data_IF_339636655742
#
_entry.id   IF_339636655742
#
_cell.length_a   1.000
_cell.length_b   1.000
_cell.length_c   1.000
_cell.angle_alpha   90.00
_cell.angle_beta   90.00
_cell.angle_gamma   90.00
#
_symmetry.space_group_name_H-M   'P 1'
#
loop_
_entity.id
_entity.type
_entity.pdbx_description
1 polymer ?
#
# COMPACT_ATOMS: atom_id res chain seq x y z
N UNK A 1 9.25 29.11 12.74
CA UNK A 1 7.25 29.48 12.16
C UNK A 1 8.14 30.00 10.63
N UNK A 2 8.99 30.57 10.46
CA UNK A 2 9.82 31.31 9.16
C UNK A 2 9.75 30.26 8.05
N UNK A 3 9.98 29.22 8.00
CA UNK A 3 10.17 28.03 7.60
C UNK A 3 8.59 27.99 7.00
N UNK A 4 7.51 27.66 7.49
CA UNK A 4 6.17 27.38 7.26
C UNK A 4 6.25 27.94 6.20
N UNK A 5 6.42 29.57 6.08
CA UNK A 5 6.02 30.34 4.98
C UNK A 5 6.58 30.02 3.66
N UNK A 6 7.93 29.32 3.82
CA UNK A 6 8.77 29.09 2.46
C UNK A 6 8.32 27.86 1.87
N UNK A 7 7.18 26.99 2.52
CA UNK A 7 6.56 26.16 2.28
C UNK A 7 4.99 25.91 1.96
N UNK A 8 4.73 27.16 2.19
CA UNK A 8 3.00 27.61 2.31
C UNK A 8 2.73 27.38 0.76
N UNK A 9 1.67 26.08 0.47
CA UNK A 9 0.61 26.11 -0.78
C UNK A 9 0.00 27.17 -1.10
N UNK A 10 -0.06 28.02 -0.19
CA UNK A 10 -1.17 29.33 -0.97
C UNK A 10 -0.43 30.04 -1.17
N UNK A 11 0.73 30.29 -0.84
CA UNK A 11 1.50 31.75 -0.97
C UNK A 11 2.33 31.62 -2.31
N UNK A 12 2.13 30.23 -2.64
CA UNK A 12 2.89 29.70 -4.17
C UNK A 12 2.23 30.42 -5.65
N UNK A 13 2.81 31.05 -5.80
CA UNK A 13 1.75 31.20 -7.29
C UNK A 13 1.90 30.21 -8.17
N UNK A 14 2.91 30.04 -8.67
CA UNK A 14 3.24 28.65 -9.64
C UNK A 14 2.46 27.71 -9.79
N UNK A 15 1.75 27.31 -10.78
CA UNK A 15 0.73 25.90 -9.96
C UNK A 15 1.50 24.98 -10.12
N UNK A 16 2.71 24.56 -10.89
CA UNK A 16 3.64 23.30 -10.61
C UNK A 16 4.28 23.45 -9.70
N UNK A 17 5.16 24.18 -8.67
CA UNK A 17 5.68 24.68 -7.68
C UNK A 17 4.54 24.01 -6.46
N UNK A 18 3.44 24.67 -6.47
CA UNK A 18 2.58 24.82 -5.33
C UNK A 18 2.07 22.95 -5.99
N UNK A 19 2.16 22.68 -6.88
CA UNK A 19 2.07 20.99 -6.98
C UNK A 19 2.91 19.92 -6.28
N UNK A 20 3.81 20.45 -6.55
CA UNK A 20 5.01 19.99 -6.03
C UNK A 20 5.12 20.02 -4.60
N UNK A 21 4.66 20.86 -3.97
CA UNK A 21 4.92 21.36 -2.77
C UNK A 21 3.61 20.28 -1.91
N UNK A 22 2.52 20.54 -2.67
CA UNK A 22 1.27 19.63 -2.19
C UNK A 22 2.07 17.88 -1.81
N UNK A 23 2.52 17.37 -3.46
CA UNK A 23 2.90 15.76 -3.16
C UNK A 23 4.17 15.80 -1.98
N UNK A 24 4.88 16.99 -2.23
CA UNK A 24 6.08 16.46 -1.00
C UNK A 24 5.23 16.49 0.66
N UNK A 25 4.37 17.15 0.35
CA UNK A 25 3.56 17.13 1.97
C UNK A 25 2.73 16.30 2.21
N UNK A 26 2.21 16.03 1.29
CA UNK A 26 1.36 14.49 1.74
C UNK A 26 1.77 13.08 1.24
N UNK A 27 3.18 13.19 1.03
CA UNK A 27 4.28 12.27 1.77
C UNK A 27 5.22 12.55 2.81
N UNK A 28 5.30 13.33 3.29
CA UNK A 28 5.63 13.76 4.62
C UNK A 28 4.93 13.44 5.64
N UNK A 29 3.35 14.05 5.34
CA UNK A 29 2.08 13.65 6.26
C UNK A 29 2.35 12.20 6.65
N UNK A 30 2.59 10.90 5.38
CA UNK A 30 2.53 9.68 5.39
C UNK A 30 3.79 9.67 6.41
N UNK A 31 4.53 9.92 5.92
CA UNK A 31 5.78 9.54 6.78
C UNK A 31 5.82 9.61 8.40
N UNK A 32 5.44 10.94 8.58
CA UNK A 32 4.93 11.43 9.84
C UNK A 32 4.79 10.34 10.94
N UNK A 33 3.32 9.56 10.18
CA UNK A 33 2.39 9.02 10.96
C UNK A 33 3.21 7.76 11.25
N UNK A 34 4.03 7.30 9.71
CA UNK A 34 4.77 6.14 10.40
C UNK A 34 5.73 6.31 11.13
N UNK A 35 5.98 7.22 11.50
CA UNK A 35 7.72 7.81 12.74
C UNK A 35 6.81 7.67 13.55
N UNK A 36 5.35 8.32 13.61
CA UNK A 36 4.82 8.26 14.97
C UNK A 36 4.90 6.75 15.67
N UNK A 37 3.89 5.85 14.40
CA UNK A 37 4.09 4.27 14.76
C UNK A 37 5.23 3.73 15.26
N UNK A 38 6.94 4.36 14.46
CA UNK A 38 7.79 3.55 15.00
C UNK A 38 8.55 3.76 16.67
N UNK A 39 8.27 5.26 16.57
CA UNK A 39 8.30 5.92 18.27
C UNK A 39 7.27 5.11 19.23
N UNK A 40 6.14 4.70 19.15
CA UNK A 40 5.18 3.60 20.19
C UNK A 40 5.36 2.40 19.96
N UNK A 41 6.52 2.13 18.67
CA UNK A 41 6.62 0.56 18.97
C UNK A 41 8.30 0.52 19.73
N UNK A 42 8.90 1.57 19.87
CA UNK A 42 10.23 2.06 20.53
C UNK A 42 11.55 1.27 19.21
N UNK A 43 10.69 1.54 18.29
CA UNK A 43 11.93 1.53 17.00
C UNK A 43 12.28 3.14 16.32
N UNK A 44 12.57 4.05 17.50
CA UNK A 44 13.24 5.30 17.01
C UNK A 44 14.73 5.48 16.19
N UNK A 45 14.48 6.57 15.09
CA UNK A 45 16.08 6.67 14.97
C UNK A 45 15.75 8.44 15.20
N UNK A 46 16.32 9.00 15.44
CA UNK A 46 16.60 10.05 16.54
C UNK A 46 17.13 11.45 15.38
N UNK A 47 17.80 10.65 14.37
CA UNK A 47 18.41 11.53 13.05
C UNK A 47 16.77 11.86 12.33
N UNK A 48 16.50 10.82 11.49
CA UNK A 48 15.07 10.97 10.76
C UNK A 48 13.77 11.52 11.78
N UNK A 49 13.80 11.17 13.34
CA UNK A 49 12.81 12.19 13.99
C UNK A 49 12.97 13.31 14.13
N UNK A 50 14.49 13.69 13.78
CA UNK A 50 14.67 15.32 14.09
C UNK A 50 14.35 16.06 12.68
N UNK A 51 14.34 15.19 11.44
CA UNK A 51 13.86 15.93 10.33
C UNK A 51 12.62 15.93 10.37
N UNK A 52 12.48 15.46 10.42
CA UNK A 52 10.59 14.91 10.90
C UNK A 52 9.66 15.74 11.72
N UNK A 53 10.47 16.32 12.72
CA UNK A 53 10.11 17.25 13.72
C UNK A 53 10.45 18.38 12.93
N UNK A 54 11.08 18.96 12.37
CA UNK A 54 11.63 20.40 12.11
C UNK A 54 10.49 20.71 11.02
N UNK A 55 9.72 19.82 10.25
CA UNK A 55 8.57 19.93 9.29
C UNK A 55 7.24 19.83 9.62
N UNK A 56 7.26 18.60 10.50
CA UNK A 56 5.80 18.61 10.89
C UNK A 56 5.29 19.37 11.74
N UNK A 57 5.50 20.26 12.88
CA UNK A 57 5.73 21.00 14.52
C UNK A 57 3.77 21.13 14.28
N UNK A 58 3.08 21.35 13.18
CA UNK A 58 2.38 22.69 12.90
C UNK A 58 1.01 21.51 12.85
N UNK A 59 0.80 20.46 13.48
CA UNK A 59 -0.53 20.12 12.89
C UNK A 59 -1.29 18.47 13.79
N UNK A 60 -1.83 18.93 14.83
CA UNK A 60 -2.10 17.75 15.87
C UNK A 60 -4.27 18.28 15.55
N UNK A 61 -4.64 16.95 16.17
CA UNK A 61 -5.55 16.96 16.62
C UNK A 61 -6.12 15.40 17.37
N UNK A 62 -6.94 14.38 18.33
CA UNK A 62 -6.81 13.19 18.35
C UNK A 62 -7.70 12.83 19.10
N UNK A 63 -8.66 11.75 18.87
CA UNK A 63 -9.51 11.07 19.58
C UNK A 63 -8.82 10.12 20.20
N UNK A 64 -8.65 9.21 21.31
CA UNK A 64 -7.81 8.09 21.55
C UNK A 64 -8.43 6.75 21.99
N UNK A 65 -7.81 6.00 21.57
CA UNK A 65 -8.47 4.52 21.81
C UNK A 65 -8.52 4.15 23.18
N UNK A 66 -7.85 4.68 24.22
CA UNK A 66 -7.81 4.68 26.05
C UNK A 66 -9.41 5.10 26.08
N UNK A 67 -9.44 6.17 26.22
CA UNK A 67 -11.05 6.74 26.46
C UNK A 67 -12.28 5.35 25.71
N UNK A 68 -12.10 4.81 24.41
CA UNK A 68 -13.22 3.77 24.16
C UNK A 68 -13.04 2.43 25.17
N UNK A 69 -11.58 2.33 25.36
CA UNK A 69 -11.22 1.00 25.93
C UNK A 69 -11.51 1.37 27.89
N UNK A 70 -11.54 2.30 28.10
CA UNK A 70 -12.08 2.72 29.60
C UNK A 70 -13.50 3.13 29.06
N UNK A 71 -14.61 3.27 28.53
CA UNK A 71 -15.86 3.41 28.44
C UNK A 71 -16.36 1.89 28.33
N UNK A 72 -15.42 0.99 27.74
CA UNK A 72 -15.88 -0.80 27.78
C UNK A 72 -15.44 -1.51 27.99
N UNK A 73 -15.21 -1.09 29.28
CA UNK A 73 -14.32 -2.09 30.55
C UNK A 73 -15.24 -2.91 31.01
N UNK A 74 -15.29 -4.36 31.35
CA UNK A 74 -16.54 -4.60 31.74
C UNK A 74 -18.24 -4.47 31.26
N UNK A 75 -17.95 -3.89 29.98
CA UNK A 75 -19.04 -4.18 29.32
C UNK A 75 -19.40 -5.60 28.75
N UNK A 76 -18.42 -6.29 28.48
CA UNK A 76 -18.82 -7.61 28.01
C UNK A 76 -18.83 -7.94 26.42
N UNK A 77 -17.79 -6.76 26.20
CA UNK A 77 -17.62 -5.95 25.05
C UNK A 77 -16.08 -6.59 24.60
N UNK A 78 -15.91 -7.00 23.41
CA UNK A 78 -14.43 -7.19 22.87
C UNK A 78 -14.44 -6.18 21.81
N UNK A 79 -13.15 -5.68 22.18
CA UNK A 79 -12.82 -4.40 21.37
C UNK A 79 -11.49 -5.02 20.07
N UNK A 80 -11.91 -4.86 18.92
CA UNK A 80 -10.94 -5.09 17.49
C UNK A 80 -10.71 -4.20 17.05
N UNK A 81 -9.52 -3.98 17.15
CA UNK A 81 -8.63 -2.59 16.00
C UNK A 81 -8.73 -2.82 14.36
N UNK A 82 -8.45 -1.87 13.55
CA UNK A 82 -8.29 -2.33 12.69
C UNK A 82 -7.25 -1.14 11.37
N UNK A 83 -6.65 -1.40 10.96
CA UNK A 83 -5.65 -0.74 10.12
C UNK A 83 -4.32 0.34 10.98
N UNK A 84 -4.27 1.57 11.07
CA UNK A 84 -3.57 2.10 11.58
C UNK A 84 -3.45 1.88 13.43
N UNK A 85 -4.27 1.23 13.97
CA UNK A 85 -4.36 0.87 15.19
C UNK A 85 -4.06 -0.13 15.73
N UNK A 86 -3.08 -1.23 14.89
CA UNK A 86 -2.08 -2.41 14.82
C UNK A 86 -0.90 -1.88 16.26
N UNK A 87 -0.65 -1.13 16.15
CA UNK A 87 0.61 -0.26 17.21
C UNK A 87 -0.06 -0.33 18.62
N UNK A 88 -1.74 -0.27 18.91
CA UNK A 88 -2.23 -0.38 19.99
C UNK A 88 -1.79 -1.53 21.01
N UNK A 89 -1.61 -2.71 20.09
CA UNK A 89 -1.99 -4.11 20.73
C UNK A 89 -0.56 -4.54 21.29
N UNK A 90 0.46 -3.69 20.63
CA UNK A 90 2.22 -3.58 21.13
C UNK A 90 2.20 -2.69 22.44
N UNK A 91 1.40 -1.88 22.45
CA UNK A 91 2.04 -0.26 23.59
C UNK A 91 1.67 -1.19 24.59
N UNK A 92 3.00 -1.15 25.79
CA UNK A 92 2.60 -1.61 27.29
C UNK A 92 1.61 -1.23 28.02
N UNK A 93 1.19 -0.09 27.67
CA UNK A 93 -0.24 0.60 28.23
C UNK A 93 -1.40 0.05 28.11
N UNK A 94 -1.42 -0.48 27.05
CA UNK A 94 -2.97 -0.97 26.57
C UNK A 94 -2.83 -2.88 27.00
N UNK A 95 -1.94 -3.11 27.44
CA UNK A 95 -2.20 -4.74 27.59
C UNK A 95 -2.95 -4.89 29.08
N UNK A 96 -3.41 -4.00 29.58
CA UNK A 96 -4.11 -3.86 30.82
C UNK A 96 -5.04 -4.25 30.51
N UNK A 97 -5.96 -3.75 29.10
CA UNK A 97 -7.02 -3.85 28.79
C UNK A 97 -7.44 -5.54 28.29
N UNK A 98 -7.47 -6.19 28.83
CA UNK A 98 -8.07 -7.50 28.02
C UNK A 98 -8.90 -8.21 27.45
N UNK A 99 -9.83 -6.89 27.24
CA UNK A 99 -10.92 -6.69 25.92
C UNK A 99 -11.00 -5.84 24.76
N UNK A 100 -9.17 -5.85 24.89
CA UNK A 100 -8.76 -5.77 23.73
C UNK A 100 -8.10 -7.01 23.18
N UNK A 101 -9.04 -7.65 22.24
CA UNK A 101 -9.03 -8.54 21.75
C UNK A 101 -7.87 -9.00 20.61
N UNK A 102 -7.95 -8.23 19.74
CA UNK A 102 -7.19 -8.19 18.10
C UNK A 102 -6.85 -7.01 17.34
N UNK A 103 -6.31 -7.33 16.53
CA UNK A 103 -6.64 -6.41 14.99
C UNK A 103 -6.54 -7.35 13.93
N UNK A 104 -7.60 -6.93 13.21
CA UNK A 104 -7.88 -7.22 12.14
C UNK A 104 -6.81 -7.14 10.57
N UNK A 105 -6.26 -8.34 10.60
CA UNK A 105 -4.95 -8.36 9.46
C UNK A 105 -4.85 -9.54 9.20
N UNK A 106 -3.64 -9.55 8.02
CA UNK A 106 -3.48 -10.74 7.68
C UNK A 106 -1.75 -11.43 7.42
N UNK A 107 -1.78 -11.70 6.10
CA UNK A 107 -0.02 -12.37 5.97
C UNK A 107 0.86 -11.63 6.10
N UNK A 108 1.78 -11.02 7.62
CA UNK A 108 3.04 -10.66 7.04
C UNK A 108 4.17 -11.07 6.15
N UNK A 109 5.42 -10.37 5.60
CA UNK A 109 6.19 -10.62 5.05
C UNK A 109 6.56 -12.22 5.45
N UNK A 110 6.40 -12.78 6.63
CA UNK A 110 7.37 -13.97 6.99
C UNK A 110 6.57 -14.87 6.75
N UNK A 111 5.00 -14.57 6.57
CA UNK A 111 4.02 -15.71 5.87
C UNK A 111 4.44 -16.29 4.99
N UNK A 112 4.42 -14.87 3.82
CA UNK A 112 4.92 -14.63 2.49
C UNK A 112 6.08 -15.65 2.34
N UNK A 113 6.96 -15.30 3.34
CA UNK A 113 8.29 -16.49 3.05
C UNK A 113 8.01 -17.74 3.58
N UNK A 114 7.37 -18.20 4.28
CA UNK A 114 6.91 -20.12 4.30
C UNK A 114 6.12 -19.98 3.21
N UNK A 115 5.47 -19.83 2.60
CA UNK A 115 4.65 -19.71 1.33
C UNK A 115 5.72 -19.87 0.07
N UNK A 116 7.15 -19.62 -0.07
CA UNK A 116 8.19 -18.73 -1.02
C UNK A 116 8.15 -19.95 -2.04
N UNK A 117 8.72 -21.08 -1.41
CA UNK A 117 9.16 -21.94 -1.96
C UNK A 117 7.62 -22.67 -2.68
N UNK A 118 6.68 -22.92 -2.41
CA UNK A 118 5.11 -23.15 -3.02
C UNK A 118 4.96 -22.39 -4.27
N UNK A 119 5.19 -21.13 -4.37
CA UNK A 119 4.80 -19.90 -4.85
C UNK A 119 6.11 -19.98 -6.29
N UNK A 120 7.64 -20.31 -6.15
CA UNK A 120 8.37 -20.88 -6.76
C UNK A 120 7.88 -21.59 -7.79
N UNK A 121 7.49 -22.90 -7.33
CA UNK A 121 7.69 -24.18 -7.81
C UNK A 121 6.12 -23.72 -8.66
N UNK A 122 5.05 -23.20 -8.55
CA UNK A 122 4.04 -22.93 -9.00
C UNK A 122 3.97 -21.71 -10.09
N UNK A 123 4.75 -21.12 -9.96
CA UNK A 123 5.86 -19.85 -11.04
C UNK A 123 6.40 -21.30 -12.36
N UNK A 124 7.11 -21.62 -11.66
CA UNK A 124 7.71 -22.33 -12.42
C UNK A 124 7.11 -23.32 -13.79
N UNK A 125 5.91 -23.76 -12.85
CA UNK A 125 5.22 -24.82 -13.12
C UNK A 125 4.60 -23.88 -14.18
N UNK A 126 4.15 -22.68 -13.94
CA UNK A 126 3.18 -21.94 -15.25
C UNK A 126 2.16 -21.93 -14.61
N UNK A 127 1.61 -22.45 -13.06
CA UNK A 127 0.37 -21.99 -12.96
C UNK A 127 0.36 -20.90 -12.64
N UNK A 128 1.32 -19.93 -11.53
CA UNK A 128 1.55 -18.48 -11.30
C UNK A 128 2.05 -17.51 -12.31
N UNK A 129 1.03 -16.88 -13.46
CA UNK A 129 1.72 -15.76 -14.09
C UNK A 129 1.65 -14.54 -14.20
N UNK A 130 1.18 -14.23 -13.22
CA UNK A 130 1.21 -12.48 -12.50
C UNK A 130 0.84 -12.78 -11.20
N UNK A 131 1.50 -11.61 -10.55
CA UNK A 131 1.18 -10.93 -9.59
C UNK A 131 0.44 -9.56 -9.47
N UNK A 132 -0.06 -9.28 -9.02
CA UNK A 132 -0.92 -8.09 -9.18
C UNK A 132 -1.30 -7.23 -6.96
N UNK A 133 -0.59 -6.34 -7.03
CA UNK A 133 -0.42 -5.50 -6.01
C UNK A 133 -1.94 -4.72 -6.03
N UNK A 134 -2.86 -5.01 -5.31
CA UNK A 134 -4.08 -4.46 -4.87
C UNK A 134 -4.30 -3.88 -3.81
N UNK A 135 -3.67 -2.31 -3.53
CA UNK A 135 -4.09 -1.95 -1.83
C UNK A 135 -4.59 -0.75 -1.50
N UNK A 136 -4.35 -0.28 -0.62
CA UNK A 136 -3.95 1.04 -0.27
C UNK A 136 -5.39 1.41 0.20
N UNK A 137 -6.04 2.51 0.08
CA UNK A 137 -7.19 3.40 1.05
C UNK A 137 -8.43 2.27 0.42
N UNK A 138 -9.64 2.35 1.41
CA UNK A 138 -11.01 2.47 1.05
C UNK A 138 -11.70 3.79 1.24
N UNK A 139 -12.66 4.19 0.43
CA UNK A 139 -13.84 5.14 0.12
C UNK A 139 -14.92 4.42 0.18
N UNK A 140 -16.11 5.41 0.63
CA UNK A 140 -17.49 4.66 0.94
C UNK A 140 -18.04 4.73 -1.12
N UNK A 141 -17.16 5.67 -2.04
CA UNK A 141 -17.36 5.87 -3.13
C UNK A 141 -17.57 4.85 -3.95
N UNK A 142 -18.56 4.94 -4.80
CA UNK A 142 -19.34 3.92 -5.97
C UNK A 142 -18.16 3.52 -6.73
N UNK A 143 -17.58 4.56 -7.61
CA UNK A 143 -16.48 4.47 -8.16
C UNK A 143 -15.32 3.80 -7.85
N UNK A 144 -15.06 3.17 -6.79
CA UNK A 144 -14.32 2.43 -5.92
C UNK A 144 -14.75 0.76 -6.33
N UNK A 145 -16.01 0.50 -6.80
CA UNK A 145 -16.54 -0.71 -7.44
C UNK A 145 -15.46 -1.57 -8.45
N UNK A 146 -14.70 -0.48 -9.02
CA UNK A 146 -13.82 -0.51 -10.02
C UNK A 146 -12.44 -2.02 -9.27
N UNK A 147 -12.47 -1.76 -8.03
CA UNK A 147 -11.38 -2.57 -7.31
C UNK A 147 -11.93 -4.38 -7.15
N UNK A 148 -13.28 -4.06 -7.10
CA UNK A 148 -13.92 -5.59 -7.01
C UNK A 148 -14.50 -6.25 -8.17
N UNK A 149 -14.78 -5.49 -9.33
CA UNK A 149 -14.57 -5.47 -10.60
C UNK A 149 -13.60 -6.34 -11.22
N UNK A 150 -12.11 -5.91 -10.99
CA UNK A 150 -11.04 -6.17 -11.57
C UNK A 150 -10.86 -7.19 -10.68
N UNK A 151 -10.76 -7.56 -9.36
CA UNK A 151 -10.29 -8.67 -8.84
C UNK A 151 -11.32 -9.76 -9.27
N UNK A 152 -12.86 -9.53 -9.58
CA UNK A 152 -13.36 -10.49 -10.08
C UNK A 152 -12.57 -10.97 -11.41
N UNK A 153 -12.07 -10.02 -12.16
CA UNK A 153 -12.10 -10.48 -14.28
C UNK A 153 -10.75 -11.02 -14.03
N UNK A 154 -9.82 -11.01 -13.05
CA UNK A 154 -8.14 -11.06 -12.86
C UNK A 154 -8.48 -12.58 -13.35
N UNK A 155 -7.59 -13.44 -14.48
CA UNK A 155 -7.57 -14.60 -15.02
C UNK A 155 -7.20 -15.49 -13.53
N UNK A 156 -7.68 -16.79 -13.67
CA UNK A 156 -7.69 -17.34 -12.65
C UNK A 156 -5.73 -18.18 -12.11
N UNK A 157 -4.98 -17.87 -13.02
CA UNK A 157 -3.58 -17.64 -12.91
C UNK A 157 -2.75 -16.31 -11.93
N UNK A 158 -3.58 -15.97 -11.78
CA UNK A 158 -2.95 -14.14 -11.06
C UNK A 158 -3.34 -14.18 -9.56
N UNK A 159 -2.47 -13.70 -9.17
CA UNK A 159 -2.52 -13.46 -7.51
C UNK A 159 -2.69 -12.52 -7.14
N UNK A 160 -3.34 -12.07 -6.50
CA UNK A 160 -3.94 -10.93 -5.82
C UNK A 160 -2.50 -10.29 -4.19
N UNK A 161 -2.07 -9.53 -4.37
CA UNK A 161 -1.10 -9.03 -2.87
C UNK A 161 -1.94 -8.01 -2.42
N UNK A 162 -2.00 -7.82 -1.37
CA UNK A 162 -3.49 -6.72 -0.86
C UNK A 162 -2.63 -6.53 0.31
N UNK A 163 -3.05 -4.81 1.14
CA UNK A 163 -2.71 -4.47 2.02
C UNK A 163 -3.40 -3.33 2.21
N UNK A 164 -3.81 -2.90 3.46
CA UNK A 164 -4.56 -1.81 3.76
C UNK A 164 -6.17 -2.00 3.50
N UNK A 165 -6.93 -0.87 3.84
CA UNK A 165 -8.43 -0.69 3.57
C UNK A 165 -9.11 -1.08 2.16
N UNK A 166 -8.61 -0.77 0.93
CA UNK A 166 -9.19 -1.49 -0.12
C UNK A 166 -9.43 -3.11 -0.36
N UNK A 167 -8.69 -3.87 0.25
CA UNK A 167 -8.84 -5.37 0.34
C UNK A 167 -10.19 -6.12 0.98
N UNK A 168 -10.92 -4.94 1.70
CA UNK A 168 -12.19 -5.36 2.01
C UNK A 168 -13.12 -5.19 1.13
N UNK A 169 -13.21 -4.50 -0.04
CA UNK A 169 -13.59 -4.67 -1.69
C UNK A 169 -13.78 -6.30 -2.17
N UNK A 170 -12.69 -7.00 -1.83
CA UNK A 170 -12.61 -8.61 -2.77
C UNK A 170 -12.28 -9.27 -2.05
N UNK A 171 -11.51 -9.12 -0.24
CA UNK A 171 -10.89 -10.58 0.93
C UNK A 171 -12.31 -11.06 0.51
N UNK A 172 -13.44 -10.88 0.37
CA UNK A 172 -14.52 -11.93 0.45
C UNK A 172 -15.07 -12.72 -0.15
N UNK A 173 -14.51 -12.03 -1.51
CA UNK A 173 -14.75 -12.60 -3.08
C UNK A 173 -14.01 -14.28 -3.01
N UNK A 174 -14.89 -15.13 -3.11
CA UNK A 174 -14.79 -16.86 -3.78
C UNK A 174 -13.69 -16.60 -4.96
N UNK A 175 -12.04 -16.13 -4.76
CA UNK A 175 -11.62 -16.40 -6.11
C UNK A 175 -10.91 -17.57 -6.66
N UNK A 176 -10.53 -18.50 -4.84
CA UNK A 176 -10.25 -19.94 -4.98
C UNK A 176 -8.95 -19.70 -4.67
N UNK A 177 -7.99 -20.65 -5.25
CA UNK A 177 -6.19 -21.26 -4.93
C UNK A 177 -5.51 -21.51 -6.14
N UNK A 178 -4.71 -21.28 -5.92
CA UNK A 178 -3.54 -22.32 -6.94
C UNK A 178 -2.68 -23.16 -6.36
N UNK A 179 -2.94 -24.47 -6.21
CA UNK A 179 -2.33 -25.84 -5.67
C UNK A 179 -2.35 -25.26 -4.14
N UNK A 180 -3.53 -24.63 -3.29
CA UNK A 180 -3.89 -24.31 -2.06
C UNK A 180 -2.91 -23.21 -1.70
N UNK A 181 -2.19 -22.44 -2.62
CA UNK A 181 -1.94 -21.14 -2.18
C UNK A 181 -3.17 -20.22 -2.75
N UNK A 182 -3.70 -19.40 -1.89
CA UNK A 182 -4.83 -18.35 -2.07
C UNK A 182 -4.64 -17.64 -2.71
N UNK A 183 -5.31 -16.87 -3.94
CA UNK A 183 -5.30 -16.08 -4.77
C UNK A 183 -5.34 -14.81 -4.60
N UNK A 184 -5.67 -14.24 -3.16
CA UNK A 184 -5.97 -13.28 -2.21
C UNK A 184 -5.01 -13.55 -1.28
N UNK A 185 -3.50 -12.89 -1.73
CA UNK A 185 -2.52 -13.10 -0.06
C UNK A 185 -2.31 -11.71 0.43
N UNK A 186 -3.29 -11.42 1.93
CA UNK A 186 -3.52 -10.31 2.52
C UNK A 186 -2.20 -9.95 3.08
N UNK A 187 -1.31 -8.88 2.96
CA UNK A 187 -0.17 -8.72 3.81
C UNK A 187 -0.60 -8.11 5.40
N UNK A 188 -1.74 -7.61 5.42
CA UNK A 188 -2.66 -6.79 6.77
C UNK A 188 -2.91 -5.20 6.09
N UNK A 189 -2.19 -4.07 7.20
CA UNK A 189 -2.54 -2.79 6.74
C UNK A 189 -1.89 -1.81 6.25
N UNK A 190 -1.88 -0.66 6.26
CA UNK A 190 -1.30 0.23 5.36
C UNK A 190 0.22 0.14 5.66
N UNK A 191 0.94 -0.15 7.17
CA UNK A 191 2.00 -0.25 7.93
C UNK A 191 2.85 -1.52 7.03
N UNK A 192 2.04 -2.59 6.30
CA UNK A 192 2.43 -3.81 6.45
C UNK A 192 2.39 -3.59 4.26
N UNK A 193 2.52 -2.24 4.40
CA UNK A 193 3.20 -2.37 2.72
C UNK A 193 4.68 -2.37 2.27
N UNK A 194 5.26 -2.55 3.43
CA UNK A 194 6.59 -2.79 3.36
C UNK A 194 6.65 -4.41 3.03
N UNK A 195 5.98 -5.13 3.60
CA UNK A 195 5.96 -6.27 3.55
C UNK A 195 5.81 -7.23 1.80
N UNK A 196 4.52 -6.08 1.32
CA UNK A 196 4.60 -6.24 -0.04
C UNK A 196 5.56 -5.84 -0.83
N UNK A 197 6.46 -4.88 -0.73
CA UNK A 197 7.56 -4.70 -1.76
C UNK A 197 8.71 -5.51 -1.08
N UNK A 198 8.66 -6.24 -0.17
CA UNK A 198 10.19 -6.84 0.42
C UNK A 198 9.58 -8.19 -0.60
N UNK A 199 8.42 -8.46 -0.34
CA UNK A 199 7.92 -9.37 -1.43
C UNK A 199 8.07 -9.15 -2.85
N UNK A 200 7.73 -8.28 -3.14
CA UNK A 200 8.21 -8.04 -4.65
C UNK A 200 9.85 -8.00 -5.03
N UNK A 201 10.61 -7.83 -4.40
CA UNK A 201 12.21 -7.37 -4.44
C UNK A 201 12.81 -8.93 -4.23
N UNK A 202 12.10 -9.50 -3.26
CA UNK A 202 12.30 -11.17 -3.27
C UNK A 202 12.38 -11.81 -4.40
N UNK A 203 10.89 -11.72 -5.17
CA UNK A 203 10.54 -11.88 -5.96
C UNK A 203 11.80 -11.93 -7.10
N UNK A 204 11.73 -10.74 -7.07
CA UNK A 204 13.03 -10.53 -8.58
C UNK A 204 14.42 -10.69 -8.34
N UNK A 205 14.82 -11.39 -7.11
CA UNK A 205 15.91 -11.45 -6.78
C UNK A 205 15.77 -13.63 -7.26
N UNK A 206 14.99 -13.96 -6.75
CA UNK A 206 14.59 -15.37 -6.94
C UNK A 206 14.35 -15.89 -8.29
N UNK A 207 14.05 -14.72 -9.21
CA UNK A 207 13.75 -15.19 -11.03
C UNK A 207 14.87 -14.37 -11.53
N UNK A 208 16.21 -14.37 -10.55
CA UNK A 208 16.92 -12.85 -11.73
C UNK A 208 16.45 -11.93 -12.63
N UNK A 209 15.19 -12.00 -12.37
CA UNK A 209 14.26 -10.17 -13.19
C UNK A 209 15.41 -9.36 -13.15
N UNK A 210 15.14 -8.72 -14.16
CA UNK A 210 15.68 -7.73 -14.87
C UNK A 210 15.18 -6.43 -14.51
N UNK A 211 13.72 -5.94 -14.56
CA UNK A 211 13.11 -4.95 -14.32
C UNK A 211 12.27 -5.66 -12.94
N UNK A 212 11.96 -4.63 -11.68
CA UNK A 212 11.23 -5.06 -10.82
C UNK A 212 10.23 -5.04 -10.88
N UNK A 213 9.46 -4.90 -11.97
CA UNK A 213 7.99 -5.03 -12.56
C UNK A 213 7.55 -6.01 -13.17
N UNK A 214 8.56 -6.75 -13.35
CA UNK A 214 8.25 -7.62 -14.72
C UNK A 214 7.32 -8.57 -14.45
N UNK A 215 7.00 -9.31 -13.48
CA UNK A 215 5.98 -10.11 -13.00
C UNK A 215 4.84 -9.28 -12.14
N UNK A 216 5.39 -8.35 -11.61
CA UNK A 216 4.02 -7.46 -10.04
C UNK A 216 3.58 -5.76 -11.43
N UNK A 217 2.60 -6.50 -11.19
CA UNK A 217 1.03 -5.15 -11.75
C UNK A 217 0.84 -4.22 -10.34
N UNK A 218 0.88 -2.65 -10.73
CA UNK A 218 0.51 -2.07 -9.40
C UNK A 218 -0.76 -1.20 -9.73
N UNK A 219 -1.71 -1.59 -8.97
CA UNK A 219 -3.24 -1.03 -8.87
C UNK A 219 -3.63 -0.17 -7.30
N UNK A 220 -3.11 0.50 -7.48
CA UNK A 220 -2.97 1.69 -5.84
C UNK A 220 -4.78 1.78 -5.53
N UNK A 221 -5.29 1.91 -5.04
CA UNK A 221 -6.47 2.79 -4.09
C UNK A 221 -5.84 3.69 -3.24
N UNK A 222 -5.82 5.44 -3.74
CA UNK A 222 -5.97 6.09 -2.41
C UNK A 222 -6.80 6.95 -2.14
N UNK A 223 -7.12 7.15 -0.84
CA UNK A 223 -7.29 8.25 -0.81
C UNK A 223 -6.91 9.57 0.34
N UNK A 224 -6.07 9.09 1.05
CA UNK A 224 -4.91 9.80 2.03
C UNK A 224 -3.54 9.71 2.16
N UNK A 225 -2.84 10.66 2.77
CA UNK A 225 -1.24 10.87 2.79
C UNK A 225 -0.34 9.67 2.95
N UNK A 226 -0.78 8.61 3.64
CA UNK A 226 -0.18 7.54 3.72
C UNK A 226 -0.24 6.45 2.51
N UNK A 227 -0.91 6.31 1.32
CA UNK A 227 -1.00 6.25 0.04
C UNK A 227 0.10 6.71 -0.57
N UNK A 228 0.16 8.51 -0.72
CA UNK A 228 0.93 9.31 -1.51
C UNK A 228 2.40 8.67 -0.72
N UNK A 229 2.63 8.32 0.80
CA UNK A 229 4.07 7.71 0.94
C UNK A 229 4.26 6.94 0.55
N UNK A 230 3.50 5.28 0.41
CA UNK A 230 4.02 4.31 -0.12
C UNK A 230 4.14 4.59 -1.87
N UNK A 231 3.18 5.29 -2.30
CA UNK A 231 3.70 5.55 -3.98
C UNK A 231 5.24 6.15 -3.82
N UNK A 232 5.54 7.17 -3.17
CA UNK A 232 6.72 7.86 -3.70
C UNK A 232 7.58 6.53 -3.03
N UNK A 233 7.63 6.00 -1.92
CA UNK A 233 8.86 4.84 -1.42
C UNK A 233 8.67 4.12 -3.14
N UNK A 234 7.65 3.56 -3.66
CA UNK A 234 7.69 2.54 -4.86
C UNK A 234 8.35 3.12 -6.03
N UNK A 235 8.04 4.69 -5.77
CA UNK A 235 8.64 5.31 -7.34
C UNK A 235 10.35 5.75 -6.79
N UNK A 236 10.42 5.69 -5.66
CA UNK A 236 11.91 5.69 -5.26
C UNK A 236 12.69 3.90 -5.50
N UNK A 237 12.51 3.23 -4.61
CA UNK A 237 12.43 2.18 -4.90
C UNK A 237 12.57 1.14 -6.64
N UNK A 238 12.61 2.20 -7.54
CA UNK A 238 12.73 2.07 -9.32
C UNK A 238 11.06 1.07 -9.55
N UNK A 239 10.37 0.95 -8.94
CA UNK A 239 8.74 0.56 -9.45
C UNK A 239 8.30 1.81 -10.37
N UNK A 240 7.46 1.52 -11.81
CA UNK A 240 7.22 2.01 -12.83
C UNK A 240 5.75 0.93 -12.84
N UNK A 241 4.79 2.27 -13.76
CA UNK A 241 3.33 1.91 -13.88
C UNK A 241 2.77 1.52 -13.39
N UNK A 242 2.78 2.13 -12.15
CA UNK A 242 1.89 1.91 -11.18
C UNK A 242 0.01 2.89 -11.46
N UNK A 243 -0.70 2.51 -11.71
CA UNK A 243 -1.98 2.76 -11.27
C UNK A 243 -2.75 3.08 -10.11
N UNK A 244 -2.94 4.41 -9.91
CA UNK A 244 -2.55 5.00 -8.88
C UNK A 244 -4.65 5.97 -9.00
N UNK A 245 -5.47 5.17 -8.30
CA UNK A 245 -6.91 5.37 -8.54
C UNK A 245 -8.12 5.97 -6.76
N UNK A 246 -9.31 5.83 -7.51
CA UNK A 246 -9.94 5.97 -8.80
C UNK A 246 -9.88 7.48 -9.41
N UNK A 247 -9.13 8.19 -9.42
CA UNK A 247 -8.32 8.96 -9.96
C UNK A 247 -7.15 9.59 -9.36
N UNK A 248 -6.55 10.32 -10.49
CA UNK A 248 -5.41 10.82 -9.69
C UNK A 248 -5.80 12.08 -8.75
N UNK A 249 -4.55 12.66 -8.19
CA UNK A 249 -4.38 13.51 -7.10
C UNK A 249 -5.05 14.81 -7.84
N UNK A 250 -6.06 15.28 -7.47
CA UNK A 250 -6.51 16.79 -7.59
C UNK A 250 -5.92 17.84 -7.97
N UNK A 251 -4.96 18.35 -6.87
CA UNK A 251 -3.67 19.16 -6.39
C UNK A 251 -2.79 18.61 -7.32
N UNK A 252 -2.37 17.64 -8.55
CA UNK A 252 -1.52 17.95 -9.38
C UNK A 252 -2.07 18.80 -10.32
N UNK A 253 -1.01 19.64 -10.55
CA UNK A 253 -1.52 20.12 -12.50
C UNK A 253 -0.95 19.73 -13.70
N UNK A 254 -1.47 20.21 -14.46
CA UNK A 254 -1.21 18.86 -15.60
C UNK A 254 0.04 18.76 -16.49
N UNK A 255 0.85 19.46 -16.05
CA UNK A 255 2.86 19.50 -16.13
C UNK A 255 2.89 18.07 -15.39
N UNK A 256 2.51 18.68 -14.12
CA UNK A 256 2.98 17.52 -13.12
C UNK A 256 2.55 16.21 -12.81
N UNK A 257 1.08 16.14 -13.70
CA UNK A 257 0.69 14.41 -14.37
C UNK A 257 1.31 14.03 -15.27
N UNK A 258 1.44 15.21 -16.06
CA UNK A 258 2.24 14.35 -17.63
C UNK A 258 3.10 14.19 -17.46
N UNK A 259 4.60 14.71 -16.25
CA UNK A 259 5.84 14.20 -15.52
C UNK A 259 5.84 13.27 -14.86
N UNK A 260 4.66 12.97 -14.22
CA UNK A 260 4.72 11.76 -13.32
C UNK A 260 4.52 10.23 -14.21
N UNK A 261 3.98 10.85 -15.41
CA UNK A 261 3.71 9.65 -15.94
C UNK A 261 4.39 9.42 -17.04
N UNK A 262 5.41 10.54 -17.74
CA UNK A 262 5.97 10.39 -18.47
C UNK A 262 7.60 9.60 -18.18
N UNK A 263 8.09 9.80 -16.90
CA UNK A 263 8.91 9.55 -15.79
C UNK A 263 8.62 8.49 -15.35
N UNK A 264 7.54 7.74 -14.67
CA UNK A 264 7.47 6.56 -13.52
C UNK A 264 6.17 6.10 -14.41
N UNK A 265 5.76 6.36 -15.33
CA UNK A 265 4.44 6.34 -16.04
C UNK A 265 3.10 5.57 -15.00
N UNK A 266 3.03 6.23 -14.46
CA UNK A 266 1.89 6.80 -13.37
C UNK A 266 0.82 6.87 -14.20
N UNK A 267 -0.45 5.86 -14.20
CA UNK A 267 -1.54 6.48 -14.79
C UNK A 267 -2.89 6.01 -13.87
N UNK A 268 -4.06 6.47 -14.26
CA UNK A 268 -5.11 6.30 -13.64
C UNK A 268 -6.01 5.23 -13.99
N UNK A 269 -6.56 4.63 -13.74
CA UNK A 269 -7.06 3.68 -13.80
C UNK A 269 -8.21 4.39 -15.12
N UNK A 270 -8.33 2.89 -16.23
CA UNK A 270 -9.07 3.05 -17.15
C UNK A 270 -10.63 2.25 -16.78
N UNK A 271 -11.19 1.53 -17.96
CA UNK A 271 -12.13 0.46 -17.92
C UNK A 271 -11.44 -0.55 -17.39
N UNK A 272 -12.08 -1.36 -16.11
CA UNK A 272 -11.74 -3.12 -16.02
C UNK A 272 -11.52 -3.99 -16.79
N UNK A 273 -12.10 -3.90 -17.80
CA UNK A 273 -11.34 -4.97 -19.18
C UNK A 273 -10.21 -4.40 -19.92
N UNK A 274 -10.35 -2.93 -20.15
CA UNK A 274 -8.77 -2.47 -20.77
C UNK A 274 -7.68 -2.89 -19.51
N UNK A 275 -8.03 -2.37 -18.23
CA UNK A 275 -6.62 -2.62 -17.19
C UNK A 275 -6.97 -4.57 -16.73
N UNK A 276 -7.54 -5.08 -17.04
CA UNK A 276 -7.19 -6.42 -16.70
C UNK A 276 -6.63 -7.30 -17.69
N UNK A 277 -6.78 -6.76 -18.94
CA UNK A 277 -6.07 -7.25 -20.27
C UNK A 277 -4.64 -6.33 -20.44
N UNK A 278 -4.32 -5.33 -19.28
CA UNK A 278 -3.11 -4.45 -19.43
C UNK A 278 -2.54 -5.50 -18.35
N UNK A 279 -2.72 -5.58 -17.37
CA UNK A 279 -2.17 -6.51 -16.44
C UNK A 279 -1.87 -8.11 -17.21
N UNK A 280 -2.79 -8.80 -17.65
CA UNK A 280 -2.62 -10.10 -18.09
C UNK A 280 -1.90 -10.26 -19.11
N UNK A 281 -1.68 -8.98 -20.10
CA UNK A 281 -0.42 -9.11 -21.11
C UNK A 281 0.81 -8.71 -20.96
N UNK A 282 1.47 -8.22 -19.56
CA UNK A 282 2.23 -7.40 -19.33
C UNK A 282 3.27 -8.25 -19.88
N UNK A 283 3.73 -7.48 -19.11
CA UNK A 283 6.08 -7.07 -19.95
C UNK A 283 6.29 -8.64 -19.56
N UNK A 284 6.55 -9.58 -20.32
CA UNK A 284 7.05 -11.23 -20.25
C UNK A 284 6.53 -11.83 -18.83
N UNK A 285 6.09 -13.41 -19.63
CA UNK A 285 6.19 -14.01 -18.57
C UNK A 285 7.06 -14.90 -17.73
N UNK A 286 6.88 -14.80 -16.31
CA UNK A 286 8.18 -15.72 -15.91
C UNK A 286 8.92 -16.60 -16.64
N UNK A 287 8.06 -17.22 -17.55
CA UNK A 287 8.57 -18.19 -18.22
C UNK A 287 9.27 -18.37 -19.55
N UNK A 288 9.50 -16.49 -20.49
CA UNK A 288 9.83 -16.66 -21.85
C UNK A 288 10.75 -15.98 -21.86
N UNK A 289 12.07 -16.10 -20.75
CA UNK A 289 13.37 -15.22 -20.84
C UNK A 289 14.42 -17.20 -20.30
N UNK A 290 13.65 -17.87 -20.09
CA UNK A 290 14.42 -19.12 -19.43
C UNK A 290 14.59 -20.28 -20.92
N UNK A 291 14.41 -19.88 -21.96
CA UNK A 291 14.09 -20.82 -23.84
C UNK A 291 15.02 -20.07 -24.31
N UNK A 292 16.57 -19.59 -23.96
CA UNK A 292 17.31 -19.41 -24.92
C UNK A 292 18.61 -19.21 -23.89
N UNK A 293 18.54 -20.75 -23.77
CA UNK A 293 20.47 -20.66 -23.10
C UNK A 293 20.78 -22.28 -23.43
#
# INVERSE_FOLDING_TARGET
LDKIDDVSVQAEKNEDIRSLKELIIYGLKGLSAYGDHAHILGYEDDELNGELVEILSATTSELTISELLEQTKGAGIDVYTHGEMLPAHSYPFFKQYKHLAGNYGGFAHHQIDQLSEKILEAVKAGKIRRFVVMGGCDGRMKSREYYTEVAKALPGDTVILTAGCAKYRYNKLQLGDIDGIPRVLDSGQCNDSYSIAAAALRLKSLFDLQEINQPIDFDVAWYEQKAVCVLLALIALGFKGIRIGPTLPAFLSARMKETLVDKFGLRAPADVQSDVRAISKGKKNFTEENSHG
#
